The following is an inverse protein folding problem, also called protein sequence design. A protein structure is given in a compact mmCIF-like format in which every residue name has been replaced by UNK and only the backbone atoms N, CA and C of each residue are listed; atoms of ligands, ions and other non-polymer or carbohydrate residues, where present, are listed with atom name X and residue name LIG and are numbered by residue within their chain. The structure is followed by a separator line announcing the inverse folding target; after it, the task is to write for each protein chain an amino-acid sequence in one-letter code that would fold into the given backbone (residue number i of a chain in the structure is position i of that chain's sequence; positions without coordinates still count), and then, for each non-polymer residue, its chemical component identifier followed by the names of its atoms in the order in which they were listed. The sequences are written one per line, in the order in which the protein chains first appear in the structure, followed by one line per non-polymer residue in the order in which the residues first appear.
data_IF_843332924609
#
_entry.id   IF_843332924609
#
_cell.length_a   1.000
_cell.length_b   1.000
_cell.length_c   1.000
_cell.angle_alpha   90.00
_cell.angle_beta   90.00
_cell.angle_gamma   90.00
#
_symmetry.space_group_name_H-M   'P 1'
#
loop_
_entity.id
_entity.type
_entity.pdbx_description
1 polymer ?
#
# COMPACT_ATOMS: atom_id res chain seq x y z
N UNK A 1 37.84 -14.86 38.25
CA UNK A 1 36.13 -14.75 38.45
C UNK A 1 35.85 -13.31 37.48
N UNK A 2 35.23 -13.94 36.51
CA UNK A 2 34.27 -12.91 35.83
C UNK A 2 33.36 -12.74 36.12
N UNK A 3 33.06 -11.58 36.58
CA UNK A 3 31.59 -11.41 37.17
C UNK A 3 31.12 -11.07 35.85
N UNK A 4 29.90 -12.08 35.47
CA UNK A 4 29.03 -12.05 34.55
C UNK A 4 27.56 -10.89 35.23
N UNK A 5 27.86 -9.43 34.25
CA UNK A 5 26.65 -8.48 34.64
C UNK A 5 25.95 -8.85 34.12
N UNK A 6 24.91 -9.71 34.80
CA UNK A 6 23.32 -9.70 34.23
C UNK A 6 22.66 -8.56 34.09
N UNK A 7 22.72 -8.19 32.60
CA UNK A 7 21.97 -6.91 31.98
C UNK A 7 20.67 -7.15 32.16
N UNK A 8 19.92 -7.33 33.41
CA UNK A 8 18.10 -7.51 33.34
C UNK A 8 17.77 -6.40 32.70
N UNK A 9 17.00 -6.81 31.25
CA UNK A 9 16.12 -5.73 30.25
C UNK A 9 15.27 -5.82 31.12
N UNK A 10 15.05 -4.71 31.57
CA UNK A 10 13.80 -4.26 32.31
C UNK A 10 13.01 -3.89 31.54
N UNK A 11 11.66 -4.49 31.61
CA UNK A 11 10.53 -4.44 30.26
C UNK A 11 9.40 -3.53 31.35
N UNK A 12 9.04 -3.26 30.45
CA UNK A 12 8.09 -1.46 30.86
C UNK A 12 6.51 -1.61 29.89
N UNK A 13 5.23 -2.15 30.88
CA UNK A 13 4.16 -2.15 30.27
C UNK A 13 3.70 -0.90 29.55
N UNK A 14 3.06 -0.14 28.75
CA UNK A 14 3.03 0.69 28.63
C UNK A 14 1.71 1.00 27.60
N UNK A 15 0.34 1.62 28.23
CA UNK A 15 -0.41 1.88 27.04
C UNK A 15 -0.31 2.38 25.71
N UNK A 16 -0.99 1.65 24.69
CA UNK A 16 -0.83 2.48 23.66
C UNK A 16 -1.77 3.49 23.48
N UNK A 17 -1.31 4.69 22.34
CA UNK A 17 -2.46 5.54 22.64
C UNK A 17 -2.74 6.09 20.93
N UNK A 18 -3.55 6.90 20.60
CA UNK A 18 -3.49 7.55 19.11
C UNK A 18 -2.39 8.69 19.28
N UNK A 19 -1.86 8.82 18.10
CA UNK A 19 -0.72 10.33 18.21
C UNK A 19 -1.35 11.90 18.84
N UNK A 20 -2.72 11.87 18.17
CA UNK A 20 -3.39 13.01 18.78
C UNK A 20 -3.72 13.48 19.94
N UNK A 21 -3.30 12.88 20.83
CA UNK A 21 -3.09 13.10 22.55
C UNK A 21 -2.05 13.57 22.98
N UNK A 22 -0.87 13.71 22.29
CA UNK A 22 0.50 13.99 22.93
C UNK A 22 1.56 14.84 22.10
N UNK A 23 1.77 14.72 20.83
CA UNK A 23 2.78 15.22 19.94
C UNK A 23 2.16 16.60 19.91
N UNK A 24 3.22 17.39 19.39
CA UNK A 24 3.21 18.50 18.33
C UNK A 24 2.73 18.42 17.13
N UNK A 25 1.14 18.94 16.91
CA UNK A 25 1.08 18.62 15.37
C UNK A 25 0.47 19.83 14.43
N UNK A 26 0.82 19.94 13.62
CA UNK A 26 0.31 20.95 11.91
C UNK A 26 -0.65 20.04 11.53
N UNK A 27 -1.61 21.30 11.08
CA UNK A 27 -2.27 20.77 9.59
C UNK A 27 -1.61 20.94 8.88
N UNK A 28 -1.21 19.93 7.78
CA UNK A 28 -0.69 20.30 6.38
C UNK A 28 -1.04 21.03 5.32
N UNK A 29 -2.04 20.36 5.40
CA UNK A 29 -3.07 21.00 3.64
C UNK A 29 -4.79 20.04 4.20
N UNK A 30 -5.10 21.04 3.91
CA UNK A 30 -6.74 20.64 3.49
C UNK A 30 -7.13 20.66 1.85
N UNK A 31 -7.59 20.12 1.35
CA UNK A 31 -7.98 20.02 -0.46
C UNK A 31 -9.29 20.69 -0.24
N UNK A 32 -9.99 20.61 -1.39
CA UNK A 32 -11.00 20.75 -1.81
C UNK A 32 -12.21 19.91 -1.50
N UNK A 33 -11.69 19.10 -1.54
CA UNK A 33 -12.98 17.64 -0.71
C UNK A 33 -13.02 18.06 1.32
N UNK A 34 -12.36 18.81 1.70
CA UNK A 34 -12.51 18.93 3.14
C UNK A 34 -11.11 18.02 3.65
N UNK A 35 -10.77 16.95 3.26
CA UNK A 35 -9.89 15.86 3.30
C UNK A 35 -8.33 16.76 3.74
N UNK A 36 -8.11 16.57 5.01
CA UNK A 36 -6.87 17.34 6.22
C UNK A 36 -5.85 16.02 6.03
N UNK A 37 -4.70 16.83 5.96
CA UNK A 37 -3.17 16.27 6.29
C UNK A 37 -2.88 16.27 7.67
N UNK A 38 -2.47 15.79 8.07
CA UNK A 38 -1.81 16.53 9.56
C UNK A 38 -0.40 15.46 9.49
N UNK A 39 0.27 16.32 9.85
CA UNK A 39 1.77 15.93 10.31
C UNK A 39 1.81 15.95 12.08
N UNK A 40 2.56 14.92 12.71
CA UNK A 40 2.83 15.24 14.45
C UNK A 40 4.59 15.28 13.90
N UNK A 41 5.37 15.41 15.06
CA UNK A 41 6.38 15.85 15.12
C UNK A 41 6.33 15.48 17.00
N UNK A 42 7.55 14.31 16.80
CA UNK A 42 8.06 13.61 18.15
C UNK A 42 9.23 13.58 18.59
N UNK A 43 9.62 14.15 19.33
CA UNK A 43 11.38 14.24 19.96
C UNK A 43 11.72 13.01 21.02
N UNK A 44 12.76 13.03 21.45
CA UNK A 44 13.38 11.55 21.79
C UNK A 44 12.75 10.60 21.46
N UNK A 45 12.72 9.95 20.32
CA UNK A 45 11.95 8.42 20.42
C UNK A 45 12.64 7.87 19.92
N UNK A 46 12.10 6.45 20.23
CA UNK A 46 12.50 5.20 19.63
C UNK A 46 11.34 4.76 18.71
N UNK A 47 11.79 3.89 17.68
CA UNK A 47 10.35 3.18 17.20
C UNK A 47 10.67 1.78 17.60
N UNK A 48 9.84 1.00 17.96
CA UNK A 48 9.85 -0.47 17.93
C UNK A 48 10.03 -1.22 17.12
N UNK A 49 10.43 -2.35 16.45
CA UNK A 49 10.59 -3.12 15.67
C UNK A 49 9.04 -3.72 15.29
N UNK A 50 8.98 -4.52 14.12
CA UNK A 50 7.71 -4.87 13.89
C UNK A 50 7.06 -6.22 15.13
N UNK A 51 6.16 -6.31 15.55
CA UNK A 51 5.99 -7.21 16.35
C UNK A 51 4.79 -8.51 15.82
N UNK A 52 4.47 -9.89 16.49
CA UNK A 52 4.02 -10.84 15.45
C UNK A 52 2.23 -10.05 15.94
N UNK A 53 1.87 -9.38 16.97
CA UNK A 53 0.84 -9.02 17.43
C UNK A 53 1.17 -7.54 17.15
N UNK A 54 1.46 -6.42 16.16
CA UNK A 54 1.52 -5.57 15.45
C UNK A 54 2.46 -5.45 14.66
N UNK A 55 1.25 -5.32 12.97
CA UNK A 55 2.37 -5.58 11.84
C UNK A 55 2.72 -3.49 11.81
N UNK A 56 2.52 -3.17 12.39
CA UNK A 56 3.46 -1.58 12.47
C UNK A 56 4.25 -1.29 13.55
N UNK A 57 5.25 -0.68 13.73
CA UNK A 57 5.83 -0.40 14.96
C UNK A 57 5.06 0.92 15.47
N UNK A 58 5.42 0.36 17.01
CA UNK A 58 5.23 1.59 17.55
C UNK A 58 6.58 3.05 18.06
N UNK A 59 5.84 3.75 17.80
CA UNK A 59 6.78 4.92 18.64
C UNK A 59 6.34 5.57 20.21
N UNK A 60 7.84 4.74 20.82
CA UNK A 60 7.55 5.23 22.00
C UNK A 60 8.65 6.36 22.32
N UNK A 61 7.71 7.30 23.46
CA UNK A 61 8.10 8.77 23.28
C UNK A 61 8.99 8.41 25.11
N UNK A 62 10.18 9.10 25.03
CA UNK A 62 11.07 9.50 26.05
C UNK A 62 10.32 10.21 26.69
N UNK A 63 10.19 11.47 26.37
CA UNK A 63 9.43 12.70 26.51
C UNK A 63 8.13 12.09 27.54
N UNK A 64 7.54 11.83 27.18
CA UNK A 64 6.31 11.63 27.42
C UNK A 64 5.92 10.48 28.39
N UNK A 65 6.84 9.27 28.05
CA UNK A 65 6.71 8.00 28.36
C UNK A 65 5.44 7.11 28.20
N UNK A 66 4.79 7.37 26.88
CA UNK A 66 4.18 6.91 25.99
C UNK A 66 4.44 6.19 24.73
N UNK A 67 3.39 5.13 24.27
CA UNK A 67 3.56 4.63 22.95
C UNK A 67 2.67 5.38 22.35
N UNK A 68 2.73 5.51 20.97
CA UNK A 68 1.89 6.18 20.31
C UNK A 68 2.02 5.44 18.69
N UNK A 69 0.48 4.89 18.16
CA UNK A 69 0.90 4.18 17.18
C UNK A 69 0.96 5.46 15.97
N UNK A 70 1.86 4.48 14.66
CA UNK A 70 2.37 5.83 13.58
C UNK A 70 1.80 6.49 12.95
N UNK A 71 0.03 5.44 12.88
CA UNK A 71 -0.81 6.03 11.94
C UNK A 71 -1.78 6.39 12.50
N UNK A 72 -2.98 7.54 12.51
CA UNK A 72 -4.08 8.07 13.27
C UNK A 72 -5.37 7.00 13.10
N UNK A 73 -5.21 6.69 12.20
CA UNK A 73 -6.23 6.12 11.00
C UNK A 73 -6.57 4.83 11.34
N UNK A 74 -7.75 4.50 11.36
CA UNK A 74 -8.19 2.80 11.49
C UNK A 74 -7.94 2.61 10.19
N UNK A 75 -7.18 1.33 10.03
CA UNK A 75 -7.29 0.40 8.95
C UNK A 75 -8.84 -0.03 9.22
N UNK A 76 -9.49 0.00 8.31
CA UNK A 76 -10.27 -1.11 7.87
C UNK A 76 -9.85 -2.00 6.97
N UNK A 77 -9.22 -3.19 7.66
CA UNK A 77 -9.18 -4.09 6.97
C UNK A 77 -10.44 -5.33 7.29
N UNK A 78 -11.09 -5.39 6.35
CA UNK A 78 -12.08 -6.11 6.37
C UNK A 78 -12.11 -7.36 7.18
N UNK A 79 -11.05 -8.38 7.27
CA UNK A 79 -10.86 -9.43 7.78
C UNK A 79 -10.50 -9.92 9.14
N UNK A 80 -9.53 -8.12 9.66
CA UNK A 80 -9.25 -8.26 11.22
C UNK A 80 -9.82 -6.89 12.27
N UNK A 81 -11.10 -7.18 12.22
CA UNK A 81 -11.25 -5.89 13.44
C UNK A 81 -10.46 -5.50 14.88
N UNK A 82 -9.67 -6.96 15.13
CA UNK A 82 -8.82 -6.48 16.36
C UNK A 82 -7.82 -5.90 15.94
N UNK A 83 -7.35 -5.69 15.14
CA UNK A 83 -5.81 -4.41 14.90
C UNK A 83 -6.36 -3.07 15.85
N UNK A 84 -7.65 -2.36 15.54
CA UNK A 84 -8.17 -1.12 15.60
C UNK A 84 -8.51 -0.77 17.06
N UNK A 85 -8.68 -1.74 17.91
CA UNK A 85 -9.36 -1.54 19.57
C UNK A 85 -8.40 -1.63 20.53
N UNK A 86 -7.02 -1.70 19.88
CA UNK A 86 -5.69 -1.51 20.42
C UNK A 86 -5.29 -0.03 21.29
N UNK A 87 -6.25 0.92 21.11
CA UNK A 87 -6.07 2.26 21.49
C UNK A 87 -6.74 1.96 23.31
N UNK A 88 -5.74 1.53 23.73
CA UNK A 88 -5.91 0.94 25.65
C UNK A 88 -5.29 0.18 26.02
N UNK A 89 -5.11 -1.23 25.49
CA UNK A 89 -4.08 -1.73 25.22
C UNK A 89 -2.99 -1.67 25.55
N UNK A 90 -2.03 -2.42 26.89
CA UNK A 90 -1.15 -2.47 27.08
C UNK A 90 -0.36 -3.14 26.53
N UNK A 91 1.36 -2.57 26.20
CA UNK A 91 2.34 -2.92 25.41
C UNK A 91 3.49 -3.41 26.41
N UNK A 92 3.97 -4.29 26.29
CA UNK A 92 5.37 -4.62 26.95
C UNK A 92 6.61 -4.26 26.09
N UNK A 93 7.29 -3.25 26.42
CA UNK A 93 8.67 -2.55 25.74
C UNK A 93 9.70 -3.15 26.30
N UNK A 94 10.83 -3.33 25.67
CA UNK A 94 12.24 -3.58 26.39
C UNK A 94 12.62 -2.27 26.65
N UNK A 95 13.13 -1.78 27.91
CA UNK A 95 13.64 -1.04 28.63
C UNK A 95 15.43 -0.60 28.41
N UNK A 96 15.36 0.20 26.71
CA UNK A 96 16.71 0.08 26.07
C UNK A 96 17.35 1.49 26.81
N UNK A 97 18.85 1.34 27.50
CA UNK A 97 19.48 2.33 27.92
C UNK A 97 20.17 3.19 26.70
N UNK A 98 19.74 4.50 26.72
CA UNK A 98 20.10 6.17 26.20
C UNK A 98 21.27 5.82 25.71
N UNK A 99 21.60 4.79 24.28
CA UNK A 99 22.54 4.17 23.90
C UNK A 99 23.00 5.16 22.96
N UNK A 100 22.86 4.90 21.42
CA UNK A 100 22.34 5.62 20.40
C UNK A 100 21.96 6.70 20.13
N UNK A 101 22.30 7.74 19.61
CA UNK A 101 21.52 9.26 19.42
C UNK A 101 21.31 9.34 17.54
N UNK A 102 20.61 10.21 17.24
CA UNK A 102 20.42 10.53 15.91
C UNK A 102 19.95 11.54 16.06
N UNK A 103 20.53 12.22 15.86
CA UNK A 103 19.95 14.39 16.00
C UNK A 103 19.30 14.57 14.23
N UNK A 104 19.58 13.81 13.34
CA UNK A 104 19.63 14.29 12.29
C UNK A 104 17.69 13.96 11.71
N UNK A 105 17.12 14.98 11.53
CA UNK A 105 15.58 15.09 11.59
C UNK A 105 15.06 13.79 10.85
N UNK A 106 14.09 13.28 10.73
CA UNK A 106 13.45 11.79 10.20
C UNK A 106 12.20 11.97 9.94
N UNK A 107 11.74 11.44 8.66
CA UNK A 107 10.51 11.50 8.20
C UNK A 107 10.21 9.94 8.62
N UNK A 108 9.41 9.43 9.02
CA UNK A 108 8.95 8.26 9.27
C UNK A 108 8.02 7.68 7.89
N UNK A 109 8.22 6.87 7.31
CA UNK A 109 8.42 6.39 5.77
C UNK A 109 7.48 5.05 6.38
N UNK A 110 6.34 5.06 7.38
CA UNK A 110 5.72 4.25 7.52
C UNK A 110 4.72 3.04 7.14
N UNK A 111 4.69 2.06 5.98
CA UNK A 111 3.51 1.56 5.94
C UNK A 111 3.93 0.02 5.31
N UNK A 112 2.89 -0.31 4.14
CA UNK A 112 3.64 -1.37 3.74
C UNK A 112 4.64 -1.12 2.46
N UNK A 113 5.55 -1.86 2.91
CA UNK A 113 6.80 -1.66 1.96
C UNK A 113 7.12 -3.43 1.09
N UNK A 114 6.24 -4.31 1.03
CA UNK A 114 6.06 -5.41 0.91
C UNK A 114 5.01 -6.27 -0.36
N UNK A 115 4.06 -5.47 -0.69
CA UNK A 115 3.16 -5.31 -1.19
C UNK A 115 3.02 -4.53 -1.87
N UNK A 116 3.03 -4.48 -3.20
CA UNK A 116 3.20 -3.40 -4.55
C UNK A 116 1.67 -2.82 -4.56
N UNK A 117 0.72 -2.87 -4.05
CA UNK A 117 -0.95 -2.50 -4.21
C UNK A 117 -0.86 -1.25 -3.12
N UNK A 118 -0.28 -1.74 -2.48
CA UNK A 118 -0.47 -1.09 -0.79
C UNK A 118 0.75 0.15 -1.28
N UNK A 119 1.52 -0.42 -1.25
CA UNK A 119 2.87 0.26 -1.75
C UNK A 119 2.65 1.83 -2.42
N UNK A 120 2.05 1.79 -3.83
CA UNK A 120 1.94 2.54 -4.55
C UNK A 120 0.80 3.21 -4.20
N UNK A 121 0.06 2.75 -3.91
CA UNK A 121 -1.37 3.73 -3.09
C UNK A 121 -1.60 3.78 -2.07
N UNK A 122 -1.61 3.23 -1.17
CA UNK A 122 -1.60 3.65 0.16
C UNK A 122 0.44 3.92 0.92
N UNK A 123 1.41 3.71 0.53
CA UNK A 123 2.79 4.20 1.33
C UNK A 123 3.34 5.60 0.10
N UNK A 124 3.42 5.20 -1.03
CA UNK A 124 3.98 6.41 -1.73
C UNK A 124 3.62 7.82 -1.57
N UNK A 125 2.03 7.91 -1.38
CA UNK A 125 1.24 9.25 -1.21
C UNK A 125 1.75 10.01 -0.07
N UNK A 126 2.46 9.27 1.22
CA UNK A 126 2.95 10.08 2.37
C UNK A 126 4.23 10.93 1.66
N UNK A 127 5.27 10.65 0.68
CA UNK A 127 6.13 11.68 -0.14
C UNK A 127 5.43 12.83 -0.16
N UNK A 128 4.44 13.09 -0.38
CA UNK A 128 3.67 14.51 -0.52
C UNK A 128 4.00 15.44 0.85
N UNK A 129 3.78 14.86 1.89
CA UNK A 129 4.28 15.08 3.02
C UNK A 129 5.55 15.14 3.42
N UNK A 130 6.49 14.24 3.04
CA UNK A 130 8.02 14.32 2.90
C UNK A 130 8.63 15.47 2.41
N UNK A 131 8.06 15.61 1.16
CA UNK A 131 8.65 16.85 0.64
C UNK A 131 8.44 18.30 1.15
N UNK A 132 6.99 18.21 1.79
CA UNK A 132 6.34 19.21 2.49
C UNK A 132 7.71 19.91 3.50
N UNK A 133 7.58 18.62 3.94
CA UNK A 133 8.75 18.81 5.47
C UNK A 133 10.14 19.05 5.20
N UNK A 134 10.51 18.50 3.77
CA UNK A 134 11.86 18.57 3.36
C UNK A 134 12.44 20.05 3.15
N UNK A 135 11.33 20.68 2.18
CA UNK A 135 11.38 21.67 1.93
C UNK A 135 11.90 22.73 3.15
N UNK A 136 11.10 22.55 4.47
CA UNK A 136 11.17 23.42 5.98
C UNK A 136 12.55 22.64 6.77
N UNK A 137 12.88 21.61 6.30
CA UNK A 137 14.35 20.66 7.00
C UNK A 137 15.01 20.09 6.13
N UNK A 138 16.06 20.59 5.50
CA UNK A 138 16.68 20.18 4.19
C UNK A 138 17.32 19.06 4.42
N UNK A 139 17.80 18.88 5.32
CA UNK A 139 18.61 17.85 6.08
C UNK A 139 17.66 16.54 6.45
N UNK A 140 16.57 16.99 6.23
CA UNK A 140 15.38 15.59 6.62
C UNK A 140 15.68 14.07 5.68
N UNK A 141 15.67 12.72 6.31
CA UNK A 141 15.97 11.99 5.83
C UNK A 141 14.61 11.18 5.78
N UNK A 142 14.56 9.83 4.70
CA UNK A 142 13.68 8.94 5.00
C UNK A 142 14.03 8.27 5.61
N UNK A 143 13.05 7.91 6.87
CA UNK A 143 13.02 6.64 8.06
C UNK A 143 12.17 5.48 7.22
N UNK A 144 12.76 4.21 7.26
CA UNK A 144 12.11 3.48 6.61
C UNK A 144 12.35 2.00 7.27
N UNK A 145 11.60 1.45 7.25
CA UNK A 145 11.66 -0.66 8.01
C UNK A 145 11.87 -1.50 6.72
N UNK A 146 12.46 -2.18 6.43
CA UNK A 146 12.65 -3.48 5.26
C UNK A 146 11.54 -4.01 5.84
N UNK A 147 10.69 -4.62 4.45
CA UNK A 147 10.10 -6.09 4.39
C UNK A 147 10.61 -6.87 5.90
N UNK A 148 9.53 -7.65 6.45
CA UNK A 148 9.76 -9.00 7.38
C UNK A 148 10.76 -9.90 7.05
N UNK A 149 12.29 -10.05 7.15
CA UNK A 149 12.94 -10.89 6.85
C UNK A 149 13.96 -10.60 5.87
N UNK A 150 13.91 -9.04 5.32
CA UNK A 150 14.59 -8.73 4.05
C UNK A 150 15.67 -7.81 5.15
N UNK A 151 17.29 -7.33 4.06
CA UNK A 151 18.11 -6.37 4.47
C UNK A 151 17.60 -5.18 3.42
N UNK A 152 17.03 -5.01 2.75
CA UNK A 152 17.01 -4.03 1.59
C UNK A 152 15.50 -4.15 0.83
N UNK A 153 15.39 -2.63 0.69
CA UNK A 153 13.51 -2.73 0.40
C UNK A 153 13.82 -3.28 -1.10
N UNK A 154 12.63 -3.68 -1.77
CA UNK A 154 11.97 -4.21 -3.04
C UNK A 154 12.80 -3.45 -4.31
N UNK A 155 13.00 -3.94 -5.15
CA UNK A 155 13.05 -3.35 -6.44
C UNK A 155 12.48 -1.80 -6.85
N UNK A 156 10.94 -2.36 -6.48
CA UNK A 156 9.85 -1.42 -7.19
C UNK A 156 9.73 -0.15 -6.10
N UNK A 157 10.34 -0.75 -4.86
CA UNK A 157 10.30 0.88 -3.98
C UNK A 157 11.70 1.77 -4.59
N UNK A 158 12.76 1.22 -4.65
CA UNK A 158 13.82 1.92 -4.80
C UNK A 158 13.65 2.47 -6.64
N UNK A 159 13.20 1.98 -6.77
CA UNK A 159 13.15 2.55 -8.79
C UNK A 159 11.52 3.47 -8.68
N UNK A 160 10.73 3.64 -7.83
CA UNK A 160 9.94 4.40 -7.13
C UNK A 160 10.55 5.65 -6.66
N UNK A 161 11.53 5.70 -5.63
CA UNK A 161 11.94 6.82 -4.63
C UNK A 161 13.02 7.47 -5.94
N UNK A 162 13.57 6.72 -6.53
CA UNK A 162 14.31 7.03 -7.57
C UNK A 162 14.14 8.54 -8.98
N UNK A 163 12.76 7.32 -9.19
CA UNK A 163 11.69 8.55 -10.42
C UNK A 163 11.33 9.44 -9.09
N UNK A 164 11.29 9.81 -8.03
CA UNK A 164 10.52 11.01 -6.92
C UNK A 164 12.47 11.84 -6.64
N UNK A 165 13.28 11.64 -7.33
CA UNK A 165 14.84 12.15 -6.66
C UNK A 165 15.38 12.09 -5.25
N UNK A 166 14.59 10.62 -4.95
CA UNK A 166 15.15 10.16 -3.62
C UNK A 166 16.31 9.05 -3.85
N UNK A 167 17.41 9.37 -3.34
CA UNK A 167 18.38 8.80 -3.73
C UNK A 167 18.92 7.78 -2.30
N UNK A 168 19.64 6.71 -1.98
CA UNK A 168 20.02 5.87 -1.50
C UNK A 168 20.35 6.81 -0.21
N UNK A 169 21.32 8.19 -0.34
CA UNK A 169 21.61 8.77 1.05
C UNK A 169 20.24 9.78 1.66
N UNK A 170 19.34 9.71 1.11
CA UNK A 170 17.87 10.21 1.67
C UNK A 170 17.36 8.85 1.98
N UNK A 171 18.11 7.92 2.46
CA UNK A 171 17.35 6.70 3.33
C UNK A 171 18.03 6.58 4.02
N UNK A 172 17.07 6.28 5.46
CA UNK A 172 18.01 5.90 6.38
C UNK A 172 17.18 4.23 7.34
N UNK A 173 17.61 3.38 7.11
CA UNK A 173 17.32 2.30 7.67
C UNK A 173 16.88 2.45 9.40
N UNK A 174 15.54 1.89 9.71
CA UNK A 174 15.45 2.06 11.10
C UNK A 174 16.31 0.84 12.07
N UNK A 175 16.91 1.70 12.94
CA UNK A 175 17.60 0.86 13.78
C UNK A 175 16.61 0.86 15.21
N UNK A 176 16.56 0.26 15.58
CA UNK A 176 15.55 -0.21 16.73
C UNK A 176 16.34 0.29 18.09
N UNK A 177 17.69 -0.05 18.14
CA UNK A 177 18.60 0.49 19.11
C UNK A 177 18.80 2.05 19.35
N UNK A 178 18.16 2.95 18.11
CA UNK A 178 18.66 3.82 18.07
C UNK A 178 17.01 4.87 19.04
N UNK A 179 17.64 5.96 19.62
CA UNK A 179 17.25 6.96 19.78
C UNK A 179 17.26 8.39 19.08
N UNK A 180 16.05 8.25 17.93
CA UNK A 180 15.78 9.98 17.15
C UNK A 180 15.05 11.12 18.00
N UNK A 181 15.84 12.12 17.69
CA UNK A 181 15.68 13.17 18.57
C UNK A 181 14.80 13.94 18.16
N UNK A 182 14.63 13.93 16.20
CA UNK A 182 13.57 14.54 15.84
C UNK A 182 12.97 13.42 14.94
N UNK A 183 11.49 13.34 14.70
CA UNK A 183 10.85 11.77 13.73
C UNK A 183 9.82 12.65 13.59
N UNK A 184 9.38 13.31 12.30
CA UNK A 184 7.98 13.54 11.69
C UNK A 184 7.45 12.64 11.28
N UNK A 185 6.17 12.48 11.09
CA UNK A 185 5.37 11.40 10.77
C UNK A 185 3.58 12.19 9.88
N UNK A 186 3.01 11.71 9.42
CA UNK A 186 2.17 12.16 8.66
C UNK A 186 0.78 11.23 8.64
N UNK A 187 -0.21 11.94 8.54
CA UNK A 187 -1.41 11.17 8.61
C UNK A 187 -1.39 10.09 6.97
N UNK A 188 -2.66 9.49 6.34
CA UNK A 188 -2.62 9.23 5.67
C UNK A 188 -3.08 9.69 4.52
N UNK A 189 -2.75 9.57 3.12
CA UNK A 189 -3.49 10.14 2.10
C UNK A 189 -4.85 9.83 1.67
N UNK A 190 -4.57 8.47 1.99
CA UNK A 190 -5.62 7.33 1.27
C UNK A 190 -6.67 6.70 1.92
N UNK A 191 -5.96 6.33 3.55
CA UNK A 191 -6.76 5.67 4.32
C UNK A 191 -7.59 7.45 5.09
N UNK A 192 -8.87 6.86 5.87
CA UNK A 192 -9.49 7.23 6.74
C UNK A 192 -10.75 6.82 7.34
N UNK A 193 -10.65 5.19 7.71
CA UNK A 193 -10.84 4.45 8.07
C UNK A 193 -13.06 4.19 7.25
N UNK A 194 -12.46 4.87 6.14
CA UNK A 194 -14.08 4.60 5.28
C UNK A 194 -13.32 4.15 3.75
N UNK A 195 -13.85 3.30 3.44
CA UNK A 195 -13.85 2.75 1.92
C UNK A 195 -14.08 3.35 1.03
N UNK A 196 -14.88 4.18 1.29
CA UNK A 196 -15.60 5.48 0.42
C UNK A 196 -15.40 6.77 0.23
N UNK A 197 -14.02 7.09 1.22
CA UNK A 197 -13.58 8.35 1.12
C UNK A 197 -12.68 8.61 -0.03
N UNK A 198 -12.71 9.70 -0.64
CA UNK A 198 -12.05 9.98 -2.07
C UNK A 198 -10.57 10.59 -1.23
N UNK A 199 -9.22 9.92 -2.34
CA UNK A 199 -8.14 10.24 -1.19
C UNK A 199 -7.69 11.99 -1.49
N UNK A 200 -6.79 12.08 -0.44
CA UNK A 200 -6.48 13.72 -1.00
C UNK A 200 -5.52 14.14 -2.19
N UNK A 201 -5.98 14.69 -2.86
CA UNK A 201 -5.11 15.54 -4.02
C UNK A 201 -3.67 15.49 -4.10
N UNK A 202 -2.89 15.32 -3.02
CA UNK A 202 -1.52 15.47 -2.41
C UNK A 202 -0.91 13.80 -2.96
N UNK A 203 -1.69 12.84 -3.33
CA UNK A 203 -1.78 11.47 -4.09
C UNK A 203 -1.16 11.33 -5.04
N UNK A 204 -2.24 12.30 -5.84
CA UNK A 204 -2.08 12.42 -7.49
C UNK A 204 -0.36 14.07 -7.44
N UNK A 205 -0.81 14.54 -6.57
CA UNK A 205 0.82 15.46 -7.22
C UNK A 205 2.00 14.71 -6.66
N UNK A 206 1.83 13.65 -6.12
CA UNK A 206 3.34 12.78 -6.19
C UNK A 206 3.19 11.90 -7.58
N UNK A 207 2.46 10.79 -7.67
CA UNK A 207 2.75 10.12 -8.94
C UNK A 207 2.67 10.84 -10.19
N UNK A 208 2.26 12.01 -9.97
CA UNK A 208 2.54 13.12 -11.61
C UNK A 208 3.60 13.46 -11.42
N UNK A 209 4.85 13.59 -10.68
CA UNK A 209 6.19 13.72 -10.56
C UNK A 209 7.00 12.35 -11.29
N UNK A 210 6.61 11.16 -10.87
CA UNK A 210 7.10 10.24 -11.64
C UNK A 210 6.63 10.45 -13.21
N UNK A 211 8.42 10.30 -13.92
CA UNK A 211 8.27 11.13 -15.19
C UNK A 211 8.47 10.03 -16.12
N UNK A 212 8.81 9.39 -17.61
CA UNK A 212 8.83 8.03 -18.05
C UNK A 212 8.95 8.30 -19.24
N UNK A 213 9.98 8.28 -20.51
CA UNK A 213 9.96 8.16 -21.61
C UNK A 213 9.58 6.97 -22.51
N UNK A 214 9.01 5.95 -21.97
CA UNK A 214 8.24 4.87 -22.08
C UNK A 214 7.20 4.96 -23.03
N UNK A 215 7.05 4.44 -24.45
CA UNK A 215 5.64 4.62 -24.28
C UNK A 215 4.91 2.93 -25.19
N UNK A 216 4.10 2.35 -24.22
CA UNK A 216 3.32 1.31 -24.50
C UNK A 216 2.38 1.45 -25.87
N UNK A 217 1.39 0.49 -25.79
CA UNK A 217 0.52 -0.26 -26.60
C UNK A 217 -0.65 1.12 -25.82
N UNK A 218 -2.00 1.48 -26.61
CA UNK A 218 -2.73 2.60 -26.70
C UNK A 218 -3.87 1.43 -25.63
N UNK A 219 -3.87 0.13 -25.78
CA UNK A 219 -4.77 -0.65 -25.54
C UNK A 219 -4.26 -2.04 -24.56
N UNK A 220 -4.08 -1.91 -23.48
CA UNK A 220 -3.84 -3.15 -22.55
C UNK A 220 -4.35 -3.52 -21.90
N UNK A 221 -4.16 -4.92 -21.57
CA UNK A 221 -4.83 -6.07 -21.06
C UNK A 221 -4.11 -6.51 -19.59
N UNK A 222 -4.11 -6.34 -18.76
CA UNK A 222 -3.24 -6.47 -17.50
C UNK A 222 -3.49 -7.99 -17.00
N UNK A 223 -2.83 -9.49 -17.39
CA UNK A 223 -2.86 -10.60 -17.13
C UNK A 223 -2.78 -10.81 -15.59
N UNK A 224 -3.18 -11.51 -14.95
CA UNK A 224 -2.50 -12.65 -13.96
C UNK A 224 -2.46 -14.07 -14.19
N UNK A 225 -2.19 -14.07 -15.33
CA UNK A 225 -1.89 -15.87 -15.76
C UNK A 225 -0.46 -15.72 -15.48
N UNK A 226 -0.02 -14.86 -14.52
CA UNK A 226 1.78 -15.18 -14.21
C UNK A 226 2.12 -16.24 -13.75
N UNK A 227 1.49 -17.35 -13.70
CA UNK A 227 1.73 -18.91 -13.76
C UNK A 227 3.30 -18.95 -15.21
N UNK A 228 2.60 -18.33 -16.40
CA UNK A 228 3.70 -18.46 -17.24
C UNK A 228 4.70 -17.35 -17.31
N UNK A 229 4.74 -16.84 -16.51
CA UNK A 229 6.48 -16.20 -16.48
C UNK A 229 7.10 -16.92 -15.01
N UNK A 230 6.88 -18.07 -15.21
CA UNK A 230 7.97 -18.77 -13.79
C UNK A 230 8.15 -18.04 -12.33
N UNK A 231 8.90 -17.86 -12.12
CA UNK A 231 9.46 -17.04 -10.96
C UNK A 231 9.10 -15.83 -10.87
N UNK A 232 8.10 -15.40 -9.82
CA UNK A 232 8.25 -14.14 -9.45
C UNK A 232 8.54 -12.96 -8.32
N UNK A 233 9.47 -13.55 -8.15
CA UNK A 233 9.92 -13.58 -6.42
C UNK A 233 10.12 -12.22 -6.29
N UNK A 234 10.52 -11.37 -7.27
CA UNK A 234 10.75 -9.84 -7.13
C UNK A 234 9.98 -8.83 -7.02
N UNK A 235 8.54 -9.02 -7.13
CA UNK A 235 7.21 -8.56 -6.73
C UNK A 235 6.82 -8.46 -5.04
N UNK A 236 7.94 -9.25 -4.27
CA UNK A 236 7.51 -8.94 -2.76
C UNK A 236 6.48 -9.90 -2.43
N UNK A 237 5.48 -10.42 -3.10
CA UNK A 237 4.38 -11.17 -3.00
C UNK A 237 3.69 -11.96 -4.25
N UNK A 238 4.07 -13.52 -4.27
CA UNK A 238 3.69 -14.10 -4.89
C UNK A 238 2.25 -14.64 -4.73
N UNK A 239 1.29 -13.51 -5.41
CA UNK A 239 -0.19 -14.10 -5.34
C UNK A 239 -1.00 -14.56 -6.31
N UNK A 240 0.13 -15.34 -7.56
CA UNK A 240 -0.76 -15.64 -8.90
C UNK A 240 -1.49 -16.92 -8.35
N UNK A 241 -1.34 -17.53 -7.44
CA UNK A 241 -2.61 -18.65 -7.06
C UNK A 241 -3.86 -18.17 -6.53
N UNK A 242 -3.77 -17.22 -5.69
CA UNK A 242 -5.06 -16.12 -5.02
C UNK A 242 -6.04 -16.02 -5.86
N UNK A 243 -7.54 -16.04 -5.58
CA UNK A 243 -7.99 -15.52 -6.40
C UNK A 243 -8.15 -15.79 -7.87
N UNK A 244 -7.61 -16.68 -7.95
CA UNK A 244 -7.53 -17.43 -9.52
C UNK A 244 -8.79 -17.19 -10.19
N UNK A 245 -8.54 -16.32 -11.59
CA UNK A 245 -9.75 -16.55 -12.62
C UNK A 245 -9.65 -18.06 -13.51
N UNK A 246 -10.39 -19.26 -13.25
CA UNK A 246 -9.90 -20.11 -14.23
C UNK A 246 -10.73 -20.02 -15.14
N UNK A 247 -10.95 -18.97 -15.68
CA UNK A 247 -10.76 -19.01 -17.61
C UNK A 247 -10.72 -18.01 -17.74
N UNK A 248 -9.50 -17.36 -17.47
CA UNK A 248 -8.50 -16.37 -17.49
C UNK A 248 -7.98 -15.99 -19.43
N UNK A 249 -7.45 -17.76 -19.63
CA UNK A 249 -7.35 -17.92 -20.92
C UNK A 249 -8.09 -16.93 -22.23
N UNK A 250 -8.96 -17.52 -21.87
CA UNK A 250 -10.35 -17.12 -22.64
C UNK A 250 -10.95 -15.91 -22.78
N UNK A 251 -10.58 -15.16 -21.51
CA UNK A 251 -10.90 -13.54 -21.14
C UNK A 251 -9.53 -12.70 -21.67
N UNK A 252 -8.84 -13.47 -21.12
CA UNK A 252 -7.01 -12.60 -21.81
C UNK A 252 -7.29 -12.87 -23.34
N UNK A 253 -7.61 -13.78 -24.13
CA UNK A 253 -7.94 -14.52 -26.11
C UNK A 253 -8.96 -13.18 -26.25
N UNK A 254 -10.01 -13.17 -25.72
CA UNK A 254 -10.78 -12.09 -26.06
C UNK A 254 -10.64 -10.92 -26.41
N UNK A 255 -9.83 -9.86 -25.09
CA UNK A 255 -9.37 -8.72 -25.39
C UNK A 255 -8.66 -8.78 -26.32
N UNK A 256 -7.50 -9.72 -26.47
CA UNK A 256 -6.76 -9.69 -27.80
C UNK A 256 -7.24 -9.49 -29.18
N UNK A 257 -8.07 -10.33 -29.38
CA UNK A 257 -9.08 -10.16 -30.10
C UNK A 257 -9.82 -9.18 -30.59
N UNK A 258 -9.59 -7.98 -29.67
CA UNK A 258 -10.21 -6.89 -29.76
C UNK A 258 -8.76 -5.66 -29.87
N UNK A 259 -7.98 -6.16 -29.89
CA UNK A 259 -6.61 -5.46 -30.52
C UNK A 259 -6.05 -5.13 -29.25
N UNK A 260 -6.30 -5.71 -27.98
CA UNK A 260 -5.29 -5.60 -26.44
C UNK A 260 -3.94 -6.44 -26.80
N UNK A 261 -3.00 -5.71 -26.27
CA UNK A 261 -1.93 -6.66 -25.99
C UNK A 261 -2.09 -6.64 -24.35
N UNK A 262 -1.59 -8.07 -24.35
CA UNK A 262 -1.46 -8.63 -22.86
C UNK A 262 -0.19 -8.15 -21.97
N UNK A 263 -0.43 -7.55 -21.08
CA UNK A 263 0.69 -7.18 -20.40
C UNK A 263 0.75 -8.20 -19.00
N UNK A 264 2.24 -8.27 -18.94
CA UNK A 264 2.52 -8.48 -17.64
C UNK A 264 2.66 -7.43 -16.16
N UNK A 265 2.15 -6.70 -15.37
CA UNK A 265 3.08 -5.45 -14.82
C UNK A 265 4.30 -6.22 -14.00
N UNK A 266 4.39 -7.47 -13.26
CA UNK A 266 5.52 -8.27 -12.97
C UNK A 266 6.80 -7.88 -13.30
N UNK A 267 6.62 -7.93 -14.84
CA UNK A 267 7.63 -7.94 -15.65
C UNK A 267 8.37 -6.50 -16.11
N UNK A 268 7.57 -5.86 -15.67
CA UNK A 268 7.77 -4.05 -16.17
C UNK A 268 8.52 -3.66 -15.16
N UNK A 269 9.86 -2.59 -15.06
CA UNK A 269 10.47 -2.18 -14.43
C UNK A 269 9.29 -0.51 -13.89
N UNK A 270 9.69 -0.36 -12.89
CA UNK A 270 8.31 1.11 -12.48
C UNK A 270 8.26 2.10 -13.56
N UNK A 271 9.33 2.43 -14.81
CA UNK A 271 9.72 3.36 -15.71
C UNK A 271 8.80 2.87 -16.51
N UNK A 272 8.71 1.83 -16.90
CA UNK A 272 8.03 1.41 -17.74
C UNK A 272 6.36 0.84 -17.72
N UNK A 273 6.19 0.87 -16.48
CA UNK A 273 4.83 0.59 -15.85
C UNK A 273 4.39 2.13 -15.83
N UNK A 274 4.75 3.41 -14.93
CA UNK A 274 4.54 4.60 -15.46
C UNK A 274 4.32 5.09 -16.91
N UNK A 275 4.81 4.84 -17.73
CA UNK A 275 4.77 5.18 -19.36
C UNK A 275 3.72 4.56 -20.05
N UNK A 276 3.96 2.91 -19.76
CA UNK A 276 2.81 2.57 -20.35
C UNK A 276 1.36 3.25 -19.96
N UNK A 277 1.39 3.11 -18.73
CA UNK A 277 -0.20 3.72 -18.12
C UNK A 277 -0.75 4.88 -18.32
N UNK A 278 0.48 5.64 -18.54
CA UNK A 278 0.22 7.30 -19.14
C UNK A 278 -0.03 7.52 -20.79
N UNK A 279 0.09 5.81 -21.67
CA UNK A 279 -0.02 5.89 -23.04
C UNK A 279 -1.00 5.60 -22.67
N UNK A 280 -1.32 4.84 -22.01
CA UNK A 280 -2.83 3.83 -22.11
C UNK A 280 -4.19 4.82 -22.29
N UNK A 281 -5.24 4.39 -23.38
CA UNK A 281 -6.29 5.07 -23.74
C UNK A 281 -6.91 4.13 -23.57
N UNK A 282 -7.15 2.95 -23.11
CA UNK A 282 -7.91 1.50 -22.53
C UNK A 282 -7.17 0.74 -21.66
N UNK A 283 -7.45 0.95 -20.40
CA UNK A 283 -6.70 -0.27 -19.61
C UNK A 283 -7.90 -1.26 -18.85
N UNK A 284 -8.02 -2.86 -19.22
CA UNK A 284 -8.50 -3.55 -18.77
C UNK A 284 -8.33 -4.83 -17.92
N UNK A 285 -8.35 -5.35 -17.26
CA UNK A 285 -8.12 -6.68 -16.51
C UNK A 285 -8.66 -6.60 -15.22
N UNK A 286 -8.44 -8.11 -14.94
CA UNK A 286 -9.24 -8.85 -13.56
C UNK A 286 -8.54 -8.01 -12.01
N UNK A 287 -9.42 -7.88 -11.40
CA UNK A 287 -8.90 -6.99 -9.87
C UNK A 287 -7.48 -7.29 -9.16
N UNK A 288 -6.54 -6.94 -8.81
CA UNK A 288 -5.56 -7.38 -8.41
C UNK A 288 -4.37 -5.76 -8.41
N UNK A 289 -3.38 -6.62 -8.35
CA UNK A 289 -2.04 -5.27 -7.86
C UNK A 289 -1.83 -4.76 -9.22
N UNK A 290 -1.99 -5.55 -9.88
CA UNK A 290 -1.57 -4.96 -11.68
C UNK A 290 -2.44 -3.75 -12.08
N UNK A 291 -3.38 -3.86 -11.53
CA UNK A 291 -4.90 -3.03 -12.04
C UNK A 291 -4.13 -1.74 -11.28
N UNK A 292 -3.39 -1.39 -10.04
CA UNK A 292 -3.39 -0.64 -9.44
C UNK A 292 -2.28 0.87 -9.72
N UNK A 293 -1.59 0.75 -10.90
CA UNK A 293 -0.90 1.23 -11.76
C UNK A 293 -1.89 2.05 -13.01
N UNK A 294 -2.71 2.06 -12.93
CA UNK A 294 -4.34 3.04 -13.42
C UNK A 294 -4.04 4.55 -12.72
N UNK A 295 -3.13 4.31 -11.82
CA UNK A 295 -3.23 5.48 -10.78
C UNK A 295 -2.23 6.47 -12.03
N UNK A 296 -1.52 6.23 -12.55
CA UNK A 296 -0.54 6.69 -13.30
C UNK A 296 -1.62 7.50 -14.89
N UNK A 297 -2.34 6.80 -15.16
CA UNK A 297 -3.15 6.85 -16.06
C UNK A 297 -3.66 8.11 -16.33
N UNK A 298 -4.27 8.75 -17.23
CA UNK A 298 -4.96 10.00 -17.55
C UNK A 298 -5.97 9.97 -17.24
N UNK A 299 -7.04 11.01 -16.53
CA UNK A 299 -8.13 11.22 -16.49
C UNK A 299 -9.49 10.51 -17.44
N UNK A 300 -8.62 10.49 -18.53
CA UNK A 300 -9.74 10.00 -19.81
C UNK A 300 -10.03 8.96 -19.99
N UNK A 301 -8.36 8.33 -19.88
CA UNK A 301 -8.23 6.71 -19.86
C UNK A 301 -9.32 6.23 -19.77
N UNK A 302 -9.82 5.25 -20.41
CA UNK A 302 -11.18 3.93 -20.45
C UNK A 302 -10.68 2.75 -19.37
N UNK A 303 -10.87 2.84 -18.63
CA UNK A 303 -10.78 1.44 -17.20
C UNK A 303 -11.90 0.05 -17.60
N UNK A 304 -11.24 -0.60 -17.36
CA UNK A 304 -12.61 -2.13 -17.31
C UNK A 304 -12.04 -2.77 -16.48
N UNK A 305 -12.81 -2.57 -15.04
CA UNK A 305 -12.12 -3.81 -13.74
C UNK A 305 -13.03 -4.75 -13.90
N UNK A 306 -12.46 -6.27 -14.16
CA UNK A 306 -13.27 -7.24 -14.09
C UNK A 306 -13.08 -8.06 -12.66
N UNK A 307 -14.55 -7.58 -12.47
CA UNK A 307 -14.42 -7.61 -10.50
C UNK A 307 -14.24 -9.35 -10.24
N UNK A 308 -13.56 -9.46 -9.05
CA UNK A 308 -14.20 -10.45 -8.32
C UNK A 308 -15.06 -10.94 -7.14
N UNK A 309 -16.30 -11.55 -6.88
CA UNK A 309 -17.32 -12.05 -6.57
C UNK A 309 -17.01 -11.14 -4.77
N UNK A 310 -15.86 -10.76 -4.24
CA UNK A 310 -15.53 -10.58 -3.30
C UNK A 310 -14.76 -9.27 -2.82
N UNK A 311 -14.39 -9.00 -4.03
CA UNK A 311 -13.72 -7.92 -3.47
C UNK A 311 -14.06 -6.54 -4.06
N UNK A 312 -15.09 -6.31 -3.24
CA UNK A 312 -15.27 -4.84 -3.35
C UNK A 312 -14.93 -3.52 -2.62
N UNK A 313 -14.37 -3.72 -1.86
CA UNK A 313 -13.47 -2.47 -1.13
C UNK A 313 -12.47 -1.96 -1.75
N UNK A 314 -11.87 -2.92 -2.22
CA UNK A 314 -10.44 -2.26 -3.84
C UNK A 314 -11.41 -2.03 -5.15
N UNK A 315 -12.79 -2.52 -5.20
CA UNK A 315 -13.24 -1.90 -6.50
C UNK A 315 -13.88 -0.18 -6.47
N UNK A 316 -14.22 -0.47 -5.13
CA UNK A 316 -14.97 1.06 -5.10
C UNK A 316 -13.16 2.26 -4.55
N UNK A 317 -12.22 1.57 -4.08
CA UNK A 317 -11.08 2.36 -4.17
C UNK A 317 -10.87 2.85 -4.98
N UNK A 318 -10.21 1.91 -6.32
CA UNK A 318 -10.33 2.41 -8.20
C UNK A 318 -10.93 3.80 -8.26
N UNK A 319 -12.38 3.39 -8.14
CA UNK A 319 -13.20 4.44 -8.63
C UNK A 319 -13.36 5.63 -8.10
N UNK A 320 -12.83 5.90 -6.66
CA UNK A 320 -12.71 7.06 -5.86
C UNK A 320 -11.29 7.74 -5.65
N UNK A 321 -10.54 6.57 -6.19
CA UNK A 321 -8.77 7.49 -6.07
C UNK A 321 -8.35 7.75 -7.42
N UNK A 322 -9.01 7.31 -8.22
CA UNK A 322 -8.30 7.58 -9.69
C UNK A 322 -9.02 9.01 -10.61
N UNK A 323 -9.63 9.81 -10.10
CA UNK A 323 -9.91 10.63 -10.74
C UNK A 323 -10.60 10.48 -12.13
N UNK A 324 -10.42 9.02 -12.56
CA UNK A 324 -11.13 8.96 -13.74
C UNK A 324 -12.72 8.69 -13.85
N UNK A 325 -13.04 9.58 -14.84
CA UNK A 325 -14.57 9.55 -15.34
C UNK A 325 -14.88 8.25 -15.74
N UNK A 326 -14.03 7.28 -16.23
CA UNK A 326 -14.58 6.05 -17.38
C UNK A 326 -14.42 4.40 -16.67
N UNK A 327 -14.95 4.81 -15.71
CA UNK A 327 -14.70 3.51 -14.96
C UNK A 327 -15.22 2.44 -15.25
N UNK A 328 -15.44 1.66 -15.80
CA UNK A 328 -16.86 0.18 -15.47
C UNK A 328 -15.85 -0.58 -14.73
N UNK A 329 -16.76 -1.31 -14.51
CA UNK A 329 -16.99 -2.15 -13.38
C UNK A 329 -17.90 -3.48 -13.90
N UNK A 330 -17.15 -4.93 -13.96
CA UNK A 330 -17.29 -5.86 -14.54
C UNK A 330 -17.80 -7.23 -13.39
N UNK A 331 -19.02 -7.20 -12.93
CA UNK A 331 -19.42 -8.03 -11.59
C UNK A 331 -20.31 -9.28 -12.12
N UNK A 332 -20.06 -9.68 -13.83
CA UNK A 332 -20.98 -10.90 -13.63
C UNK A 332 -19.26 -11.79 -13.81
N UNK A 333 -19.20 -12.27 -12.65
CA UNK A 333 -18.11 -13.31 -12.15
C UNK A 333 -18.47 -14.10 -10.99
N UNK A 334 -18.50 -15.33 -10.85
CA UNK A 334 -18.97 -16.32 -9.89
C UNK A 334 -17.73 -17.00 -9.19
N UNK A 335 -18.21 -17.77 -7.77
CA UNK A 335 -17.09 -18.85 -7.37
C UNK A 335 -17.47 -19.81 -8.27
N UNK A 336 -16.13 -20.67 -8.48
CA UNK A 336 -16.20 -22.39 -9.08
C UNK A 336 -16.49 -23.06 -7.79
N UNK A 337 -15.93 -22.81 -6.74
CA UNK A 337 -16.45 -23.35 -5.51
C UNK A 337 -18.12 -23.37 -4.86
N UNK A 338 -18.35 -23.92 -4.44
CA UNK A 338 -19.45 -24.02 -3.55
C UNK A 338 -18.89 -23.37 -2.05
N UNK A 339 -19.73 -22.10 -1.39
CA UNK A 339 -19.49 -22.17 -0.19
C UNK A 339 -20.00 -22.69 0.50
N UNK A 340 -18.70 -23.25 1.32
CA UNK A 340 -18.88 -24.15 2.81
C UNK A 340 -18.86 -23.08 3.78
N UNK A 341 -19.22 -22.85 5.03
CA UNK A 341 -18.98 -22.04 6.14
C UNK A 341 -17.69 -23.37 7.10
N UNK A 342 -17.00 -23.12 7.70
CA UNK A 342 -16.21 -23.85 8.09
C UNK A 342 -15.25 -23.53 9.48
N UNK A 343 -15.33 -23.67 10.68
CA UNK A 343 -15.33 -23.26 11.77
C UNK A 343 -12.94 -23.34 11.99
N UNK A 344 -12.61 -22.79 11.76
CA UNK A 344 -10.71 -22.43 12.04
C UNK A 344 -10.56 -22.87 13.36
N UNK A 345 -9.34 -23.71 13.35
CA UNK A 345 -9.22 -23.90 15.19
C UNK A 345 -8.57 -22.79 16.01
N UNK A 346 -8.79 -22.01 15.59
CA UNK A 346 -8.97 -20.09 16.38
C UNK A 346 -10.60 -19.90 17.04
N UNK A 347 -10.98 -20.73 16.67
CA UNK A 347 -12.73 -20.11 16.26
C UNK A 347 -13.47 -19.81 15.48
N UNK A 348 -12.39 -18.95 14.95
CA UNK A 348 -13.04 -17.86 13.31
C UNK A 348 -13.60 -19.02 12.22
N UNK A 349 -14.42 -18.20 11.80
CA UNK A 349 -15.44 -18.45 10.52
C UNK A 349 -14.52 -18.71 9.20
N UNK A 350 -14.05 -19.03 8.69
CA UNK A 350 -13.91 -19.62 7.24
C UNK A 350 -14.71 -19.83 6.31
N UNK A 351 -15.19 -19.04 5.95
CA UNK A 351 -16.33 -18.81 4.49
C UNK A 351 -15.26 -19.20 3.21
N UNK A 352 -15.64 -20.54 2.55
CA UNK A 352 -15.11 -20.87 1.29
C UNK A 352 -15.96 -20.31 -0.03
N UNK A 353 -15.35 -20.01 -0.60
CA UNK A 353 -15.71 -18.54 -1.23
C UNK A 353 -15.09 -17.40 -0.83
N UNK A 354 -14.74 -17.17 0.25
CA UNK A 354 -13.72 -15.80 0.80
C UNK A 354 -12.58 -14.97 -0.06
N UNK A 355 -11.49 -13.73 0.19
CA UNK A 355 -11.02 -13.43 -0.40
C UNK A 355 -9.84 -14.11 -1.57
N UNK A 356 -9.28 -15.36 -1.27
CA UNK A 356 -8.76 -15.90 -1.93
C UNK A 356 -9.34 -17.46 -2.94
N UNK A 357 -10.63 -17.30 -2.54
CA UNK A 357 -10.86 -18.68 -3.51
C UNK A 357 -11.15 -18.30 -5.14
N UNK A 358 -10.98 -19.50 -5.83
CA UNK A 358 -11.44 -19.52 -7.65
C UNK A 358 -12.44 -18.73 -7.89
N UNK A 359 -12.38 -18.18 -8.96
CA UNK A 359 -13.40 -17.56 -9.64
C UNK A 359 -13.82 -17.92 -11.33
N UNK A 360 -14.55 -17.39 -11.78
CA UNK A 360 -15.23 -17.24 -13.31
C UNK A 360 -15.93 -16.07 -13.85
N UNK A 361 -15.21 -16.14 -15.26
CA UNK A 361 -16.24 -14.74 -15.70
C UNK A 361 -17.61 -15.00 -16.81
N UNK A 362 -18.48 -15.01 -16.91
CA UNK A 362 -19.76 -14.76 -17.47
C UNK A 362 -18.76 -14.32 -18.88
N UNK A 363 -17.99 -15.22 -19.95
CA UNK A 363 -17.68 -14.89 -20.91
C UNK A 363 -19.06 -13.82 -22.07
N UNK A 364 -20.18 -15.16 -22.07
CA UNK A 364 -20.82 -14.34 -23.27
C UNK A 364 -21.86 -13.15 -22.31
N UNK A 365 -21.61 -12.85 -21.13
CA UNK A 365 -21.75 -11.21 -20.75
C UNK A 365 -20.79 -10.47 -21.41
N UNK A 366 -19.65 -10.56 -20.99
CA UNK A 366 -18.34 -10.07 -21.34
C UNK A 366 -18.30 -9.50 -22.83
N UNK A 367 -18.29 -10.66 -23.36
CA UNK A 367 -18.62 -10.13 -25.10
C UNK A 367 -19.91 -9.06 -25.71
N UNK A 368 -20.77 -8.84 -24.86
CA UNK A 368 -21.68 -8.15 -24.77
C UNK A 368 -21.36 -6.69 -24.41
N UNK A 369 -20.95 -7.03 -23.57
CA UNK A 369 -20.00 -5.20 -22.89
C UNK A 369 -18.61 -4.92 -23.45
N UNK A 370 -18.10 -5.99 -24.24
CA UNK A 370 -16.81 -5.24 -24.92
C UNK A 370 -17.41 -4.34 -26.12
N UNK A 371 -18.42 -5.16 -26.79
CA UNK A 371 -19.00 -4.87 -27.53
C UNK A 371 -19.85 -3.20 -27.81
N UNK A 372 -20.00 -2.92 -26.49
CA UNK A 372 -20.52 -1.49 -25.95
C UNK A 372 -19.65 -0.76 -25.99
N UNK A 373 -18.70 -1.22 -25.11
CA UNK A 373 -17.18 -0.66 -24.75
C UNK A 373 -16.43 -0.23 -25.59
N UNK A 374 -15.99 -0.73 -26.37
CA UNK A 374 -14.67 -0.46 -27.24
C UNK A 374 -15.75 0.57 -28.64
N UNK A 375 -15.25 1.27 -29.01
CA UNK A 375 -15.83 2.07 -30.30
C UNK A 375 -15.73 0.94 -31.53
N UNK A 376 -17.32 1.12 -32.36
CA UNK A 376 -16.86 0.57 -34.02
C UNK A 376 -16.48 1.60 -34.58
N UNK A 377 -15.61 1.32 -35.38
CA UNK A 377 -15.24 2.35 -36.47
C UNK A 377 -15.57 1.63 -37.71
#
# INVERSE_FOLDING_TARGET
KWIGILTHTMKITLPIRYWDHGPKRKISTTDKSGRTIEVAYFSCVKITGLSKHYPLPLVYSYTNKRLYLPLREKFMSLDRGTVYETSGMNYEIEHIPLGKTCDVPMFYFAYNMSNYYHFIYDTLPYLYSYFNEKYIHPDMKLLVSPPEGQDDLYPFVWDSLEMLGITKKDVVFLDTDVMYNSVCISSSLTHNGLSNCRPHKGVFDVVNQMKSDYVGPEKIYISRRTWLNGDTSNIGTNYTERRKCVNEDEVAEMFISWGFEEVFCENLTMEEKVGMFRNAKYVAGPIGGGMCNVIFSPPETKVFSIDSPTFFDVNFRFGYSMEHTDLTHFEYTEFTDKQEESVESDGSLSISGGLNSPWKVDLNKLSKFLFKWIPQY
#
